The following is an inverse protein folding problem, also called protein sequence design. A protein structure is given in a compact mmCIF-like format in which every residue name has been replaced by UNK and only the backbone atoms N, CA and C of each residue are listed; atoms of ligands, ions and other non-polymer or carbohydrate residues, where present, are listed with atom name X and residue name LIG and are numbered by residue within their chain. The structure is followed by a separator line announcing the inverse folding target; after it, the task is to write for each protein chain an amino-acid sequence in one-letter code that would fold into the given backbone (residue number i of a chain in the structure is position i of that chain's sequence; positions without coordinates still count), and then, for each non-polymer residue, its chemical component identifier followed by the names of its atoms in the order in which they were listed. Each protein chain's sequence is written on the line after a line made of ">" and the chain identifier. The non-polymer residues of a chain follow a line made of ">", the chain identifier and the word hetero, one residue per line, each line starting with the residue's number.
data_IF_786453721898
#
_entry.id   IF_786453721898
#
_cell.length_a   1.000
_cell.length_b   1.000
_cell.length_c   1.000
_cell.angle_alpha   90.00
_cell.angle_beta   90.00
_cell.angle_gamma   90.00
#
_symmetry.space_group_name_H-M   'P 1'
#
loop_
_entity.id
_entity.type
_entity.pdbx_description
1 polymer ?
#
# COMPACT_ATOMS: atom_id res chain seq x y z
N UNK A 1 7.94 15.82 -5.40
CA UNK A 1 9.08 16.48 -5.64
C UNK A 1 8.99 17.10 -7.08
N UNK A 2 8.43 18.42 -8.07
CA UNK A 2 8.34 18.11 -9.00
C UNK A 2 9.76 18.61 -9.36
N UNK A 3 10.64 17.50 -10.58
CA UNK A 3 11.26 17.43 -11.16
C UNK A 3 11.13 18.35 -11.98
N UNK A 4 12.13 19.34 -12.85
CA UNK A 4 12.19 20.28 -13.78
C UNK A 4 12.31 18.88 -14.96
N UNK A 5 11.12 18.92 -15.32
CA UNK A 5 11.80 17.50 -16.63
C UNK A 5 12.28 18.05 -17.79
N UNK A 6 12.37 19.49 -18.37
CA UNK A 6 12.75 19.79 -19.50
C UNK A 6 13.56 21.24 -18.97
N UNK A 7 14.58 20.82 -18.88
CA UNK A 7 15.99 22.56 -19.04
C UNK A 7 16.44 22.97 -20.23
N UNK A 8 16.13 24.44 -20.17
CA UNK A 8 17.05 25.05 -21.66
C UNK A 8 18.45 25.26 -21.44
N UNK A 9 19.02 24.60 -22.35
CA UNK A 9 20.68 24.95 -22.38
C UNK A 9 21.31 25.28 -23.56
N UNK A 10 22.37 26.60 -23.13
CA UNK A 10 22.69 26.58 -22.21
C UNK A 10 21.99 27.67 -21.13
N UNK A 11 21.98 27.41 -19.71
CA UNK A 11 21.88 28.66 -18.47
C UNK A 11 22.06 29.82 -18.43
N UNK A 12 23.33 29.90 -18.80
CA UNK A 12 24.17 31.19 -18.70
C UNK A 12 24.59 31.49 -20.26
N UNK A 13 24.25 32.71 -20.26
CA UNK A 13 24.95 33.23 -21.66
C UNK A 13 25.69 33.94 -22.01
N UNK A 14 26.21 34.91 -20.62
CA UNK A 14 27.11 36.35 -20.29
C UNK A 14 28.10 36.10 -19.48
N UNK A 15 28.16 34.64 -19.06
CA UNK A 15 28.88 34.36 -17.53
C UNK A 15 30.53 33.75 -17.75
N UNK A 16 31.11 33.39 -19.10
CA UNK A 16 32.52 33.21 -19.32
C UNK A 16 33.34 34.35 -19.37
N UNK A 17 34.22 33.86 -19.10
CA UNK A 17 35.74 34.93 -19.15
C UNK A 17 36.04 34.76 -20.80
N UNK A 18 36.09 36.46 -20.94
CA UNK A 18 36.85 36.67 -22.64
C UNK A 18 38.27 36.04 -22.74
N UNK A 19 38.85 35.73 -24.01
CA UNK A 19 39.84 35.07 -23.99
C UNK A 19 40.76 36.35 -24.32
N UNK A 20 41.95 36.57 -24.26
CA UNK A 20 43.23 37.34 -24.57
C UNK A 20 43.31 37.82 -25.45
N UNK A 21 43.40 39.22 -25.59
CA UNK A 21 43.96 39.95 -26.89
C UNK A 21 42.88 40.49 -27.58
N UNK A 22 41.17 40.35 -27.56
CA UNK A 22 40.15 40.43 -28.26
C UNK A 22 40.35 42.42 -28.56
N UNK A 23 40.43 42.36 -30.01
CA UNK A 23 39.92 43.90 -30.04
C UNK A 23 38.71 44.69 -29.64
N UNK A 24 37.60 43.83 -29.79
CA UNK A 24 36.14 44.62 -28.93
C UNK A 24 35.64 43.87 -28.28
N UNK A 25 35.75 44.07 -26.79
CA UNK A 25 35.40 42.56 -25.81
C UNK A 25 33.54 42.65 -26.06
N UNK A 26 33.19 43.95 -26.17
CA UNK A 26 31.52 44.32 -26.27
C UNK A 26 31.16 43.69 -26.94
N UNK A 27 32.04 43.21 -28.23
CA UNK A 27 31.50 43.30 -29.95
C UNK A 27 31.54 41.65 -29.40
N UNK A 28 32.67 41.04 -28.75
CA UNK A 28 33.09 39.68 -28.57
C UNK A 28 32.12 38.70 -27.60
N UNK A 29 31.29 39.61 -26.37
CA UNK A 29 30.37 39.16 -25.74
C UNK A 29 29.28 39.44 -26.22
N UNK A 30 28.89 40.29 -26.96
CA UNK A 30 27.53 40.11 -28.08
C UNK A 30 27.17 39.38 -29.08
N UNK A 31 28.52 38.62 -29.64
CA UNK A 31 28.64 38.10 -30.51
C UNK A 31 28.13 36.35 -29.96
N UNK A 32 29.12 36.34 -28.78
CA UNK A 32 28.75 35.28 -27.75
C UNK A 32 27.67 34.82 -27.09
N UNK A 33 26.97 36.10 -27.20
CA UNK A 33 25.65 36.09 -26.39
C UNK A 33 24.47 35.15 -27.75
N UNK A 34 24.78 35.96 -28.89
CA UNK A 34 23.88 36.01 -29.33
C UNK A 34 24.43 34.19 -29.91
N UNK A 35 24.68 33.85 -30.49
CA UNK A 35 25.63 32.55 -30.60
C UNK A 35 24.97 31.12 -29.73
N UNK A 36 25.29 31.61 -28.21
CA UNK A 36 24.79 31.11 -27.04
C UNK A 36 22.69 31.18 -27.14
N UNK A 37 22.26 32.52 -27.60
CA UNK A 37 20.96 32.46 -27.37
C UNK A 37 20.36 31.51 -29.02
N UNK A 38 20.91 31.21 -29.71
CA UNK A 38 20.87 30.84 -31.23
C UNK A 38 20.55 28.86 -30.66
N UNK A 39 22.04 28.57 -29.48
CA UNK A 39 22.05 27.24 -29.18
C UNK A 39 20.45 27.29 -28.07
N UNK A 40 20.42 28.20 -27.28
CA UNK A 40 19.25 27.75 -26.49
C UNK A 40 17.53 27.73 -27.41
N UNK A 41 17.30 28.26 -28.23
CA UNK A 41 16.40 28.65 -29.32
C UNK A 41 16.37 26.91 -29.89
N UNK A 42 17.73 26.36 -30.15
CA UNK A 42 17.54 24.84 -30.57
C UNK A 42 17.22 23.91 -29.22
N UNK A 43 17.62 24.13 -28.16
CA UNK A 43 17.14 23.09 -27.09
C UNK A 43 15.55 23.40 -27.23
N UNK A 44 15.60 24.57 -26.67
CA UNK A 44 13.93 24.67 -27.08
C UNK A 44 13.04 23.85 -28.26
N UNK A 45 13.43 23.93 -29.07
CA UNK A 45 13.00 23.41 -30.29
C UNK A 45 12.69 21.84 -30.10
N UNK A 46 13.71 21.50 -29.84
CA UNK A 46 13.92 19.93 -29.43
C UNK A 46 13.06 19.53 -28.27
N UNK A 47 13.04 20.24 -26.96
CA UNK A 47 11.66 20.24 -26.16
C UNK A 47 10.13 20.58 -26.48
N UNK A 48 10.42 21.17 -27.58
CA UNK A 48 8.83 21.13 -28.19
C UNK A 48 8.37 20.17 -28.74
N UNK A 49 9.64 19.81 -29.59
CA UNK A 49 9.47 18.00 -30.64
C UNK A 49 9.30 16.93 -29.77
N UNK A 50 9.67 16.92 -28.57
CA UNK A 50 9.52 15.56 -27.64
C UNK A 50 8.37 16.28 -26.88
N UNK A 51 7.30 17.03 -26.86
CA UNK A 51 6.22 17.41 -26.20
C UNK A 51 4.54 16.94 -27.45
N UNK A 52 5.31 17.52 -28.75
CA UNK A 52 4.10 17.13 -29.32
C UNK A 52 4.40 16.19 -29.86
N UNK A 53 5.40 15.35 -30.06
CA UNK A 53 5.77 13.82 -30.25
C UNK A 53 4.61 12.88 -29.06
N UNK A 54 5.31 13.18 -27.87
CA UNK A 54 4.00 12.45 -26.67
C UNK A 54 2.77 12.37 -27.16
N UNK A 55 2.29 13.85 -27.17
CA UNK A 55 0.58 13.91 -27.60
C UNK A 55 -0.16 13.56 -28.32
N UNK A 56 1.20 13.68 -30.04
CA UNK A 56 0.51 13.01 -31.18
C UNK A 56 0.76 11.40 -30.81
N UNK A 57 1.73 10.81 -30.54
CA UNK A 57 1.51 9.43 -29.59
C UNK A 57 0.25 9.06 -29.58
N UNK A 58 -0.28 9.59 -28.25
CA UNK A 58 -1.30 9.11 -27.22
C UNK A 58 -2.73 9.17 -28.07
N UNK A 59 -2.57 10.67 -28.60
CA UNK A 59 -3.94 11.08 -29.76
C UNK A 59 -4.20 10.26 -30.58
N UNK A 60 -2.82 9.74 -31.05
CA UNK A 60 -2.80 8.16 -32.46
C UNK A 60 -3.40 7.16 -31.80
N UNK A 61 -2.70 6.46 -30.14
CA UNK A 61 -3.40 5.66 -29.77
C UNK A 61 -4.81 5.41 -29.67
N UNK A 62 -5.37 6.84 -28.77
CA UNK A 62 -6.86 7.16 -28.67
C UNK A 62 -7.58 7.47 -30.30
N UNK A 63 -7.00 7.40 -31.07
CA UNK A 63 -7.91 7.28 -32.53
C UNK A 63 -7.71 6.03 -32.81
N UNK A 64 -6.87 4.63 -32.82
CA UNK A 64 -7.02 3.55 -33.34
C UNK A 64 -7.69 2.66 -32.46
N UNK A 65 -8.03 3.34 -30.87
CA UNK A 65 -9.20 2.45 -29.77
C UNK A 65 -10.66 3.10 -30.28
N UNK A 66 -10.65 4.21 -31.19
CA UNK A 66 -12.19 4.90 -31.31
C UNK A 66 -12.54 4.19 -32.47
N UNK A 67 -11.05 3.85 -33.54
CA UNK A 67 -11.91 3.10 -35.13
C UNK A 67 -12.61 1.60 -34.94
N UNK A 68 -11.56 1.36 -33.91
CA UNK A 68 -11.95 -0.04 -33.27
C UNK A 68 -13.33 -0.06 -32.91
N UNK A 69 -13.87 0.72 -31.62
CA UNK A 69 -14.95 0.86 -31.21
C UNK A 69 -16.20 1.31 -31.76
N UNK A 70 -15.81 2.05 -32.71
CA UNK A 70 -17.12 2.65 -33.99
C UNK A 70 -17.15 1.49 -34.56
N UNK A 71 -15.97 0.79 -35.50
CA UNK A 71 -16.77 -0.23 -36.03
C UNK A 71 -18.05 -1.48 -35.11
N UNK A 72 -17.45 -1.77 -34.46
CA UNK A 72 -18.20 -2.19 -32.95
C UNK A 72 -19.65 -1.98 -33.38
N UNK A 73 -19.51 -0.40 -33.10
CA UNK A 73 -20.83 0.05 -32.55
C UNK A 73 -21.50 0.15 -33.99
N UNK A 74 -21.46 0.02 -35.07
CA UNK A 74 -21.90 0.02 -36.13
C UNK A 74 -22.40 -1.83 -36.45
N UNK A 75 -21.63 -2.01 -36.34
CA UNK A 75 -22.19 -3.74 -36.09
C UNK A 75 -23.13 -3.76 -35.10
N UNK A 76 -23.12 -3.16 -34.03
CA UNK A 76 -24.39 -3.60 -32.72
C UNK A 76 -25.21 -2.80 -33.31
N UNK A 77 -25.12 -1.77 -33.70
CA UNK A 77 -26.40 -1.15 -34.46
C UNK A 77 -27.69 -2.02 -35.65
N UNK A 78 -26.60 -2.67 -36.41
CA UNK A 78 -27.24 -3.18 -37.24
C UNK A 78 -27.71 -4.66 -36.65
N UNK A 79 -27.58 -5.34 -35.80
CA UNK A 79 -27.50 -6.49 -35.03
C UNK A 79 -28.90 -6.14 -34.07
N UNK A 80 -28.83 -5.02 -33.05
CA UNK A 80 -29.99 -4.09 -32.50
C UNK A 80 -30.99 -4.16 -33.50
N UNK A 81 -30.82 -3.83 -34.80
CA UNK A 81 -32.45 -3.08 -35.53
C UNK A 81 -32.94 -4.52 -36.43
N UNK A 82 -32.35 -5.34 -36.27
CA UNK A 82 -32.37 -7.09 -36.88
C UNK A 82 -33.01 -8.12 -35.85
N UNK A 83 -33.14 -7.50 -34.52
CA UNK A 83 -33.85 -8.51 -33.25
C UNK A 83 -34.90 -8.08 -33.67
N UNK A 84 -35.62 -9.45 -33.46
CA UNK A 84 -37.11 -9.68 -33.41
C UNK A 84 -37.53 -10.61 -32.10
N UNK A 85 -38.12 -9.55 -31.07
CA UNK A 85 -38.30 -10.37 -29.69
C UNK A 85 -39.50 -11.31 -29.38
N UNK A 86 -40.28 -11.18 -30.59
CA UNK A 86 -41.07 -11.86 -30.68
C UNK A 86 -40.99 -13.30 -30.86
N UNK A 87 -39.95 -13.74 -31.33
CA UNK A 87 -39.34 -14.85 -32.24
C UNK A 87 -38.36 -15.32 -30.80
N UNK A 88 -37.49 -14.69 -30.61
CA UNK A 88 -36.45 -15.12 -29.41
C UNK A 88 -37.04 -15.53 -27.96
N UNK A 89 -37.21 -17.24 -27.93
CA UNK A 89 -37.41 -17.71 -26.92
C UNK A 89 -36.09 -17.76 -25.43
N UNK A 90 -36.11 -17.34 -24.20
CA UNK A 90 -35.52 -17.56 -23.32
C UNK A 90 -36.05 -18.58 -22.48
N UNK A 91 -34.39 -19.65 -22.72
CA UNK A 91 -34.28 -20.52 -21.95
C UNK A 91 -33.25 -20.58 -20.79
N UNK A 92 -34.25 -21.12 -19.91
CA UNK A 92 -33.02 -21.50 -18.42
C UNK A 92 -32.11 -22.33 -18.20
N UNK A 93 -32.45 -23.26 -19.13
CA UNK A 93 -31.40 -24.32 -19.08
C UNK A 93 -30.17 -23.69 -19.87
N UNK A 94 -29.96 -22.94 -20.98
CA UNK A 94 -29.10 -21.84 -21.62
C UNK A 94 -28.70 -21.09 -20.73
N UNK A 95 -28.97 -20.36 -19.61
CA UNK A 95 -28.37 -19.26 -18.53
C UNK A 95 -27.36 -19.84 -17.58
N UNK A 96 -28.01 -21.52 -17.67
CA UNK A 96 -27.40 -21.86 -16.23
C UNK A 96 -25.82 -22.85 -17.00
N UNK A 97 -25.99 -22.93 -18.54
CA UNK A 97 -24.68 -23.45 -19.13
C UNK A 97 -23.51 -22.24 -19.46
N UNK A 98 -24.34 -21.20 -19.86
CA UNK A 98 -23.53 -20.04 -19.80
C UNK A 98 -22.83 -19.22 -18.75
N UNK A 99 -21.48 -18.90 -18.96
CA UNK A 99 -20.86 -18.44 -18.05
C UNK A 99 -21.55 -17.07 -17.73
N UNK A 100 -21.36 -16.35 -16.69
CA UNK A 100 -22.20 -15.28 -17.04
C UNK A 100 -21.08 -13.53 -17.77
N UNK A 101 -21.74 -12.89 -17.91
CA UNK A 101 -20.57 -11.35 -18.41
C UNK A 101 -20.38 -11.41 -17.35
N UNK A 102 -18.89 -10.67 -17.92
CA UNK A 102 -17.68 -10.18 -16.67
C UNK A 102 -17.01 -8.90 -17.58
N UNK A 103 -16.88 -7.96 -17.14
CA UNK A 103 -16.31 -6.16 -17.35
C UNK A 103 -14.89 -6.55 -17.17
N UNK A 104 -13.97 -6.07 -17.50
CA UNK A 104 -12.98 -6.05 -17.65
C UNK A 104 -12.41 -5.24 -15.93
N UNK A 105 -11.38 -5.78 -15.09
CA UNK A 105 -10.98 -5.66 -14.42
C UNK A 105 -9.88 -5.06 -14.06
N UNK A 106 -9.19 -4.90 -15.24
CA UNK A 106 -7.46 -4.55 -15.43
C UNK A 106 -7.37 -3.45 -14.13
N UNK A 107 -6.51 -3.41 -13.35
CA UNK A 107 -6.11 -2.07 -12.28
C UNK A 107 -4.44 -1.75 -12.62
N UNK A 108 -4.10 0.02 -12.71
CA UNK A 108 -2.73 -0.21 -13.39
C UNK A 108 -2.15 -0.12 -11.45
N UNK A 109 -0.40 -0.52 -11.52
CA UNK A 109 -0.20 -0.56 -10.40
C UNK A 109 1.60 -0.47 -10.87
N UNK A 110 2.24 -0.10 -9.95
CA UNK A 110 3.38 0.43 -10.44
C UNK A 110 4.09 1.41 -10.93
N UNK A 111 3.09 2.48 -10.77
CA UNK A 111 2.74 3.89 -11.39
C UNK A 111 4.31 4.63 -11.59
N UNK A 112 5.01 4.36 -11.03
CA UNK A 112 6.62 4.96 -10.39
C UNK A 112 7.71 3.97 -11.01
N UNK A 113 8.04 2.71 -11.78
CA UNK A 113 8.68 2.09 -12.40
C UNK A 113 9.49 2.50 -13.32
N UNK A 114 10.42 1.93 -13.57
CA UNK A 114 11.97 2.11 -14.62
C UNK A 114 10.88 2.57 -15.97
N UNK A 115 10.55 1.81 -15.93
CA UNK A 115 9.57 1.71 -17.92
C UNK A 115 9.20 2.68 -17.67
N UNK A 116 8.29 3.26 -16.80
CA UNK A 116 7.24 4.49 -16.74
C UNK A 116 8.22 5.79 -16.67
N UNK A 117 9.72 5.72 -16.69
CA UNK A 117 9.77 7.30 -16.72
C UNK A 117 10.21 8.08 -18.37
N UNK A 118 9.67 9.36 -18.09
CA UNK A 118 9.47 9.59 -19.13
C UNK A 118 11.07 10.49 -19.75
N UNK A 119 11.19 10.27 -21.29
CA UNK A 119 12.54 10.21 -21.76
C UNK A 119 13.45 11.32 -20.82
N UNK A 120 12.51 12.81 -20.97
CA UNK A 120 13.60 13.97 -20.24
C UNK A 120 13.98 13.28 -19.22
N UNK A 121 13.44 12.94 -18.10
CA UNK A 121 13.95 12.74 -16.88
C UNK A 121 15.05 11.23 -17.30
N UNK A 122 14.86 10.66 -18.13
CA UNK A 122 15.46 9.70 -18.38
C UNK A 122 17.16 9.95 -18.96
N UNK A 123 16.59 10.99 -19.67
CA UNK A 123 18.26 12.03 -19.90
C UNK A 123 18.81 12.14 -18.81
N UNK A 124 18.11 12.84 -18.26
CA UNK A 124 18.54 13.35 -16.69
C UNK A 124 19.68 12.49 -16.16
N UNK A 125 19.08 11.51 -15.82
CA UNK A 125 19.62 10.39 -14.90
C UNK A 125 20.41 9.57 -15.61
N UNK A 126 20.46 9.57 -17.10
CA UNK A 126 21.98 9.02 -17.38
C UNK A 126 23.25 9.82 -17.35
N UNK A 127 23.06 11.44 -17.42
CA UNK A 127 23.68 12.84 -16.84
C UNK A 127 24.63 12.31 -15.34
N UNK A 128 23.72 11.53 -14.45
CA UNK A 128 24.08 11.13 -13.21
C UNK A 128 25.08 10.31 -13.14
N UNK A 129 26.00 10.56 -12.20
CA UNK A 129 27.07 9.82 -11.82
C UNK A 129 26.56 8.47 -11.63
N UNK A 130 27.10 7.51 -11.76
CA UNK A 130 26.99 6.24 -11.92
C UNK A 130 27.47 5.94 -10.64
N UNK A 131 26.83 4.66 -10.09
CA UNK A 131 27.30 3.94 -8.69
C UNK A 131 28.62 3.34 -8.74
N UNK A 132 29.94 2.80 -7.63
CA UNK A 132 30.67 2.20 -8.41
C UNK A 132 30.57 0.73 -8.39
N UNK A 133 31.47 0.11 -9.60
CA UNK A 133 31.01 -0.91 -10.15
C UNK A 133 30.74 -2.55 -9.19
N UNK A 134 30.64 -1.81 -8.00
CA UNK A 134 30.61 -3.03 -7.01
C UNK A 134 29.94 -4.51 -7.34
N UNK A 135 29.37 -4.50 -8.08
CA UNK A 135 28.75 -5.73 -8.89
C UNK A 135 30.02 -6.99 -9.24
N UNK A 136 31.18 -6.34 -9.47
CA UNK A 136 32.19 -7.06 -10.12
C UNK A 136 33.05 -7.92 -8.84
N UNK A 137 32.41 -7.77 -7.24
CA UNK A 137 32.77 -8.51 -5.92
C UNK A 137 31.83 -8.88 -5.66
N UNK A 138 30.76 -9.25 -6.07
CA UNK A 138 29.81 -9.97 -5.26
C UNK A 138 29.98 -11.69 -6.39
N UNK A 139 30.89 -12.20 -6.83
CA UNK A 139 31.14 -13.74 -6.78
C UNK A 139 32.17 -14.01 -5.90
N UNK A 140 33.00 -12.69 -5.38
CA UNK A 140 33.64 -13.19 -4.12
C UNK A 140 32.98 -13.04 -2.90
N UNK A 141 31.90 -13.23 -2.81
CA UNK A 141 30.87 -13.16 -1.39
C UNK A 141 30.41 -14.31 -1.17
N UNK A 142 30.72 -14.93 0.07
CA UNK A 142 30.14 -15.97 1.23
C UNK A 142 28.96 -16.20 0.77
N UNK A 143 27.82 -14.97 1.12
CA UNK A 143 27.16 -14.88 1.30
C UNK A 143 25.82 -14.78 -0.26
N UNK A 144 26.48 -14.83 -1.38
CA UNK A 144 26.02 -14.90 -2.53
C UNK A 144 25.18 -13.99 -2.61
N UNK A 145 25.16 -13.11 -2.28
CA UNK A 145 24.26 -11.17 -2.24
C UNK A 145 24.92 -10.63 -2.98
N UNK A 146 24.00 -10.00 -3.69
CA UNK A 146 24.59 -8.90 -4.57
C UNK A 146 25.59 -7.83 -3.75
N UNK A 147 26.69 -7.43 -3.93
CA UNK A 147 27.71 -6.56 -3.87
C UNK A 147 26.88 -5.00 -3.76
N UNK A 148 26.46 -4.64 -4.84
CA UNK A 148 25.53 -3.41 -4.87
C UNK A 148 24.45 -3.23 -4.12
N UNK A 149 23.74 -4.37 -3.53
CA UNK A 149 22.44 -3.74 -2.60
C UNK A 149 23.28 -3.47 -1.37
N UNK A 150 24.48 -3.59 -1.33
CA UNK A 150 25.04 -2.97 0.29
C UNK A 150 25.33 -1.38 0.23
N UNK A 151 25.49 -1.10 -0.83
CA UNK A 151 25.64 0.18 -1.75
C UNK A 151 24.64 1.06 -1.86
N UNK A 152 23.57 0.51 -2.89
CA UNK A 152 22.23 1.04 -3.43
C UNK A 152 21.30 -0.21 -3.59
N UNK A 153 19.87 -0.27 -2.71
CA UNK A 153 18.73 -0.94 -3.13
C UNK A 153 17.58 -0.23 -3.17
N UNK A 154 17.21 -0.07 -4.34
CA UNK A 154 15.80 0.75 -4.49
C UNK A 154 14.74 -0.39 -3.88
N UNK A 155 14.74 -1.71 -4.01
CA UNK A 155 13.93 -2.49 -3.55
C UNK A 155 13.27 -2.58 -2.18
N UNK A 156 14.11 -2.02 -1.19
CA UNK A 156 14.71 -1.91 0.10
C UNK A 156 13.75 -1.88 1.19
N UNK A 157 12.51 -0.08 0.58
CA UNK A 157 11.60 0.19 1.19
C UNK A 157 10.51 -1.21 0.88
N UNK A 158 10.03 -1.00 -0.09
CA UNK A 158 9.13 -2.64 -0.42
C UNK A 158 9.29 -3.49 0.44
N UNK A 159 10.45 -4.37 0.56
CA UNK A 159 10.73 -5.16 1.05
C UNK A 159 10.48 -5.17 2.67
N UNK A 160 11.07 -4.44 3.09
CA UNK A 160 10.76 -3.51 4.43
C UNK A 160 9.21 -2.99 5.35
N UNK A 161 8.98 -2.55 3.95
CA UNK A 161 6.99 -2.30 4.04
C UNK A 161 6.62 -3.58 4.10
N UNK A 162 7.11 -4.07 3.48
CA UNK A 162 5.86 -6.11 3.19
C UNK A 162 5.95 -6.94 4.25
N UNK A 163 6.97 -6.44 5.00
CA UNK A 163 7.66 -7.36 6.08
C UNK A 163 7.11 -6.81 7.39
N UNK A 164 6.73 -5.78 7.67
CA UNK A 164 5.76 -5.09 8.90
C UNK A 164 4.42 -5.09 8.30
N UNK A 165 3.90 -5.78 7.18
CA UNK A 165 2.27 -5.80 6.55
C UNK A 165 1.93 -6.94 7.13
N UNK A 166 2.69 -8.01 6.88
CA UNK A 166 2.68 -9.37 7.03
C UNK A 166 2.94 -9.69 8.85
N UNK A 167 4.02 -8.94 9.64
CA UNK A 167 3.79 -9.03 10.98
C UNK A 167 2.81 -8.48 11.18
N UNK A 168 2.09 -7.19 10.72
CA UNK A 168 0.65 -6.74 11.66
C UNK A 168 -0.26 -7.45 11.75
N UNK A 169 -0.70 -8.51 10.22
CA UNK A 169 -1.54 -9.37 9.95
C UNK A 169 -1.49 -10.01 11.16
N UNK A 170 -0.41 -10.92 11.55
CA UNK A 170 -0.55 -12.01 12.04
C UNK A 170 -0.58 -11.61 13.42
N UNK A 171 -0.13 -10.38 14.03
CA UNK A 171 -0.22 -10.26 15.37
C UNK A 171 -1.72 -9.84 15.48
N UNK A 172 -2.57 -9.16 14.27
CA UNK A 172 -3.83 -8.58 14.40
C UNK A 172 -4.93 -10.19 14.32
N UNK A 173 -4.36 -11.22 13.96
CA UNK A 173 -4.77 -12.61 14.09
C UNK A 173 -4.81 -13.18 15.33
N UNK A 174 -3.48 -12.91 16.22
CA UNK A 174 -2.97 -13.47 17.40
C UNK A 174 -3.54 -13.02 18.63
N UNK A 175 -4.12 -11.73 18.52
CA UNK A 175 -4.80 -10.28 19.04
C UNK A 175 -6.11 -11.11 19.12
N UNK A 176 -6.98 -11.49 18.28
CA UNK A 176 -8.43 -11.80 17.69
C UNK A 176 -8.35 -12.90 18.23
N UNK A 177 -7.89 -14.01 18.21
CA UNK A 177 -7.63 -15.28 18.90
C UNK A 177 -7.78 -15.11 20.44
N UNK A 178 -6.82 -14.49 21.10
CA UNK A 178 -6.41 -14.06 22.63
C UNK A 178 -8.37 -13.47 22.77
N UNK A 179 -8.46 -12.06 22.43
CA UNK A 179 -9.70 -11.81 22.72
C UNK A 179 -10.72 -12.86 22.87
N UNK A 180 -11.01 -13.50 21.78
CA UNK A 180 -12.02 -14.68 21.51
C UNK A 180 -11.66 -15.71 23.03
N UNK A 181 -10.83 -15.67 23.46
CA UNK A 181 -10.60 -17.10 24.53
C UNK A 181 -11.07 -16.12 25.98
N UNK A 182 -10.49 -14.63 26.08
CA UNK A 182 -10.47 -14.01 26.58
C UNK A 182 -12.33 -13.89 27.34
N UNK A 183 -12.88 -13.44 26.10
CA UNK A 183 -14.71 -13.74 25.99
C UNK A 183 -15.07 -14.79 26.44
N UNK A 184 -14.68 -15.98 25.92
CA UNK A 184 -14.73 -17.52 26.76
C UNK A 184 -14.82 -17.34 27.79
N UNK A 185 -13.78 -17.18 28.86
CA UNK A 185 -12.76 -16.99 29.89
C UNK A 185 -13.83 -16.17 31.05
N UNK A 186 -14.34 -15.08 30.28
CA UNK A 186 -15.52 -14.17 31.15
C UNK A 186 -16.51 -14.67 31.74
N UNK A 187 -16.72 -15.10 32.83
CA UNK A 187 -18.16 -15.50 33.24
C UNK A 187 -19.27 -14.27 32.98
N UNK A 188 -19.71 -14.32 31.89
CA UNK A 188 -21.03 -13.48 32.13
C UNK A 188 -21.79 -13.27 33.78
N UNK A 189 -21.25 -12.51 34.46
CA UNK A 189 -21.90 -12.11 35.89
C UNK A 189 -22.68 -10.83 35.45
N UNK A 190 -23.56 -11.31 35.06
CA UNK A 190 -24.86 -10.85 34.71
C UNK A 190 -25.85 -10.42 36.33
N UNK A 191 -24.95 -9.04 36.52
CA UNK A 191 -25.57 -8.36 37.83
C UNK A 191 -27.18 -8.09 37.87
N UNK A 192 -27.64 -9.24 37.61
CA UNK A 192 -29.35 -8.83 38.09
C UNK A 192 -29.42 -7.80 39.36
N UNK A 193 -29.02 -6.81 39.51
CA UNK A 193 -29.97 -6.17 40.49
C UNK A 193 -31.38 -6.12 40.14
N UNK A 194 -31.61 -6.96 41.58
CA UNK A 194 -32.83 -7.23 42.14
C UNK A 194 -33.58 -6.30 42.80
N UNK A 195 -34.29 -5.13 42.45
CA UNK A 195 -34.25 -4.11 43.43
C UNK A 195 -35.98 -4.40 44.12
N UNK A 196 -35.54 -4.50 45.09
CA UNK A 196 -37.18 -4.61 46.15
C UNK A 196 -36.54 -4.70 47.58
N UNK A 197 -36.24 -3.70 48.22
CA UNK A 197 -36.34 -3.63 49.20
C UNK A 197 -36.95 -4.23 50.79
N UNK A 198 -36.46 -4.85 51.91
CA UNK A 198 -37.09 -4.61 53.19
C UNK A 198 -36.30 -5.05 54.19
N UNK A 199 -36.12 -4.23 55.07
CA UNK A 199 -35.49 -3.91 56.55
C UNK A 199 -35.39 -5.66 56.88
N UNK A 200 -34.59 -5.97 57.78
CA UNK A 200 -33.90 -4.92 59.26
C UNK A 200 -32.65 -5.97 59.79
N UNK A 201 -31.83 -5.32 60.01
CA UNK A 201 -30.65 -5.34 61.26
C UNK A 201 -29.87 -6.24 60.62
N UNK A 202 -28.26 -5.62 60.78
CA UNK A 202 -26.93 -6.53 61.06
C UNK A 202 -26.33 -7.70 60.64
N UNK A 203 -25.55 -7.17 59.43
CA UNK A 203 -23.82 -7.65 59.40
C UNK A 203 -23.33 -7.37 57.80
N UNK A 204 -22.35 -7.46 58.26
CA UNK A 204 -22.20 -7.13 56.51
C UNK A 204 -21.10 -8.02 55.79
N UNK A 205 -21.81 -8.83 54.99
CA UNK A 205 -21.38 -10.04 54.28
C UNK A 205 -22.12 -10.24 53.14
N UNK A 206 -21.03 -9.81 52.14
CA UNK A 206 -21.04 -9.60 50.67
C UNK A 206 -21.06 -11.13 50.00
N UNK A 207 -21.88 -12.26 50.21
CA UNK A 207 -21.66 -13.17 49.75
C UNK A 207 -21.70 -13.45 48.00
N UNK A 208 -20.35 -13.17 47.73
CA UNK A 208 -20.10 -13.50 46.13
C UNK A 208 -19.95 -15.17 45.81
N UNK A 209 -21.11 -15.69 45.22
CA UNK A 209 -21.31 -17.26 44.67
C UNK A 209 -20.27 -16.95 43.65
N UNK A 210 -19.53 -17.04 43.34
CA UNK A 210 -18.21 -17.76 42.05
C UNK A 210 -18.80 -18.76 41.86
N UNK A 211 -19.41 -19.64 41.19
CA UNK A 211 -19.44 -20.69 40.36
C UNK A 211 -18.15 -21.22 38.82
N UNK A 212 -17.11 -21.44 40.09
CA UNK A 212 -16.12 -22.23 39.39
C UNK A 212 -16.42 -23.64 39.08
N UNK A 213 -17.04 -23.38 37.45
CA UNK A 213 -17.19 -24.56 36.73
C UNK A 213 -15.84 -24.64 35.51
N UNK A 214 -15.43 -25.52 36.24
CA UNK A 214 -14.14 -26.39 35.09
C UNK A 214 -12.57 -25.59 35.35
N UNK A 215 -11.85 -27.04 35.73
CA UNK A 215 -10.37 -27.19 35.86
C UNK A 215 -10.18 -27.40 37.84
N UNK A 216 -10.63 -28.58 38.13
CA UNK A 216 -10.06 -29.29 39.53
C UNK A 216 -8.70 -29.38 39.28
N UNK A 217 -7.71 -29.19 38.76
CA UNK A 217 -6.31 -29.05 38.96
C UNK A 217 -5.65 -27.55 39.38
N UNK A 218 -6.28 -26.66 39.29
CA UNK A 218 -6.16 -25.17 39.67
C UNK A 218 -6.55 -25.20 41.14
N UNK A 219 -7.58 -25.87 41.29
CA UNK A 219 -8.38 -25.39 42.81
C UNK A 219 -7.06 -26.34 44.06
N UNK A 220 -6.47 -27.36 43.32
CA UNK A 220 -5.48 -28.02 44.23
C UNK A 220 -4.02 -27.41 44.56
N UNK A 221 -3.78 -26.64 43.93
CA UNK A 221 -2.89 -25.84 43.58
C UNK A 221 -2.85 -24.74 44.65
N UNK A 222 -4.08 -23.76 44.57
CA UNK A 222 -4.99 -22.45 45.70
C UNK A 222 -4.55 -23.19 47.11
N UNK A 223 -5.62 -24.73 47.26
CA UNK A 223 -5.78 -25.21 48.59
C UNK A 223 -3.93 -24.92 49.43
N UNK A 224 -3.00 -24.84 49.21
CA UNK A 224 -1.76 -24.93 49.68
C UNK A 224 -1.64 -23.78 50.98
N UNK A 225 -2.22 -22.61 50.59
CA UNK A 225 -2.15 -21.40 51.06
C UNK A 225 -3.21 -20.75 51.49
N UNK A 226 -3.47 -21.18 53.10
CA UNK A 226 -4.50 -20.56 53.93
C UNK A 226 -5.69 -20.67 53.69
N UNK A 227 -6.68 -22.20 53.65
CA UNK A 227 -7.59 -22.75 53.46
C UNK A 227 -7.77 -24.20 54.53
N UNK A 228 -9.04 -23.95 55.22
CA UNK A 228 -9.43 -25.20 55.98
C UNK A 228 -11.04 -25.69 55.53
N UNK A 229 -10.33 -26.99 54.85
CA UNK A 229 -11.55 -27.64 54.09
C UNK A 229 -12.22 -28.46 55.53
N UNK A 230 -13.37 -28.08 55.15
CA UNK A 230 -14.39 -29.25 56.24
C UNK A 230 -15.60 -30.07 55.07
N UNK A 231 -15.07 -30.86 54.63
CA UNK A 231 -16.10 -31.95 53.96
C UNK A 231 -16.65 -32.12 52.89
N UNK A 232 -16.82 -32.85 52.62
CA UNK A 232 -17.42 -33.20 50.63
C UNK A 232 -19.00 -33.26 50.77
N UNK A 233 -19.23 -32.17 50.11
CA UNK A 233 -20.21 -32.53 49.39
C UNK A 233 -20.76 -30.90 48.97
N UNK A 234 -20.85 -30.21 47.96
CA UNK A 234 -21.21 -29.12 47.20
C UNK A 234 -19.91 -27.88 47.85
N UNK A 235 -19.11 -27.65 47.00
CA UNK A 235 -18.37 -26.46 46.91
C UNK A 235 -18.73 -25.27 47.35
N UNK A 236 -18.81 -24.76 48.53
CA UNK A 236 -19.44 -23.31 49.14
C UNK A 236 -17.45 -22.49 49.84
N UNK A 237 -17.19 -22.29 48.81
CA UNK A 237 -16.15 -21.19 49.43
C UNK A 237 -16.58 -20.03 50.02
N UNK A 238 -16.28 -19.82 51.29
CA UNK A 238 -16.67 -18.69 51.72
C UNK A 238 -15.27 -17.52 51.83
N UNK A 239 -15.10 -16.93 51.13
CA UNK A 239 -13.78 -15.98 50.65
C UNK A 239 -14.15 -15.13 52.21
N UNK A 240 -13.29 -15.20 53.25
CA UNK A 240 -13.38 -14.22 53.99
C UNK A 240 -12.35 -13.22 53.79
N UNK A 241 -12.91 -12.17 53.06
CA UNK A 241 -11.91 -10.82 52.86
C UNK A 241 -12.01 -10.09 53.93
N UNK A 242 -11.09 -10.12 54.79
CA UNK A 242 -10.50 -9.28 55.83
C UNK A 242 -10.29 -8.16 55.24
N UNK A 243 -11.18 -6.84 55.50
CA UNK A 243 -10.70 -5.93 54.97
C UNK A 243 -9.64 -5.16 55.77
N UNK A 244 -8.76 -4.90 55.73
CA UNK A 244 -7.48 -4.29 56.29
C UNK A 244 -7.44 -2.86 55.78
N UNK A 245 -8.17 -1.88 57.12
CA UNK A 245 -8.41 -0.64 56.81
C UNK A 245 -6.92 -0.18 56.68
#
# INVERSE_FOLDING_TARGET
>A
MPLVKRSIEPKHLCRGALPDGVPSELECVTNSTLAAIIKQLGSLSRHAEDIFGELFNEANSFYMRMNNLQERVDLLAIKVTQLDSTVEEVSLQDINMRKAFKSSTIQDQQVVSRNSIPNPVLELYHRGDKPPPLNILSPYRDDKKDALKFYTDPSYFFILWREKMLQATEDKRKEKRRQKSLTLLTPVCAFTFFPYSLFTSFSTECVCVCVFNAFPELCRKLSSQHFSVKDVDTTICVCDFALLA
#
